data_IF_580307493875
#
_entry.id   IF_580307493875
#
_cell.length_a   1.000
_cell.length_b   1.000
_cell.length_c   1.000
_cell.angle_alpha   90.00
_cell.angle_beta   90.00
_cell.angle_gamma   90.00
#
_symmetry.space_group_name_H-M   'P 1'
#
loop_
_entity.id
_entity.type
_entity.pdbx_description
1 polymer ?
#
# COMPACT_ATOMS: atom_id res chain seq x y z
N UNK A 1 -20.05 5.17 -4.73
CA UNK A 1 -18.66 5.92 -4.54
C UNK A 1 -18.00 5.46 -5.85
N UNK A 2 -18.50 4.14 -6.58
CA UNK A 2 -18.25 3.98 -7.87
C UNK A 2 -19.28 4.31 -9.02
N UNK A 3 -19.38 4.89 -10.35
CA UNK A 3 -20.29 4.69 -11.48
C UNK A 3 -20.44 3.04 -11.90
N UNK A 4 -21.32 2.14 -11.98
CA UNK A 4 -21.12 1.32 -12.24
C UNK A 4 -21.14 1.06 -13.99
N UNK A 5 -21.43 2.04 -14.81
CA UNK A 5 -21.04 1.85 -15.95
C UNK A 5 -20.37 2.26 -16.67
N UNK A 6 -19.16 3.51 -15.39
CA UNK A 6 -18.13 3.56 -16.25
C UNK A 6 -17.02 2.91 -15.71
N UNK A 7 -17.22 2.69 -14.37
CA UNK A 7 -15.94 2.67 -13.24
C UNK A 7 -15.37 3.22 -12.60
N UNK A 8 -15.94 4.97 -12.98
CA UNK A 8 -15.04 6.06 -12.34
C UNK A 8 -15.70 6.02 -11.28
N UNK A 9 -14.53 6.95 -10.46
CA UNK A 9 -14.43 6.94 -8.60
C UNK A 9 -15.11 8.67 -8.59
N UNK A 10 -16.31 8.58 -7.68
CA UNK A 10 -16.56 10.16 -7.41
C UNK A 10 -15.54 11.07 -6.70
N UNK A 11 -15.61 12.30 -6.69
CA UNK A 11 -14.16 13.06 -6.26
C UNK A 11 -14.04 12.80 -4.66
N UNK A 12 -12.70 12.40 -4.53
CA UNK A 12 -12.35 12.13 -2.98
C UNK A 12 -11.35 13.42 -2.57
N UNK A 13 -11.03 14.00 -1.76
CA UNK A 13 -10.20 14.52 -1.13
C UNK A 13 -9.50 14.16 0.38
N UNK A 14 -8.32 14.54 0.21
CA UNK A 14 -7.35 14.30 0.91
C UNK A 14 -6.27 14.57 1.83
N UNK A 15 -7.24 14.51 3.43
CA UNK A 15 -6.96 15.65 4.35
C UNK A 15 -5.47 15.16 5.35
N UNK A 16 -4.66 16.12 5.35
CA UNK A 16 -3.26 16.03 6.51
C UNK A 16 -4.36 16.33 7.70
N UNK A 17 -3.43 16.18 8.73
CA UNK A 17 -4.23 16.45 10.42
C UNK A 17 -2.85 16.19 11.09
N UNK A 18 -2.35 17.47 11.94
CA UNK A 18 -1.71 17.14 12.97
C UNK A 18 -2.66 16.82 14.65
N UNK A 19 -1.49 15.88 15.13
CA UNK A 19 -1.76 15.81 16.45
C UNK A 19 -0.69 16.08 17.93
N UNK A 20 -0.72 16.76 18.70
CA UNK A 20 0.35 16.63 19.81
C UNK A 20 0.18 16.35 20.90
N UNK A 21 -1.11 15.60 21.52
CA UNK A 21 -1.30 15.12 22.46
C UNK A 21 -1.42 13.84 22.27
N UNK A 22 -0.98 13.03 21.86
CA UNK A 22 -1.01 11.55 21.45
C UNK A 22 -2.32 11.23 20.68
N UNK A 23 -3.20 11.73 19.53
CA UNK A 23 -3.80 11.31 18.89
C UNK A 23 -5.62 11.78 19.54
N UNK A 24 -5.40 12.77 21.14
CA UNK A 24 -6.55 12.93 21.62
C UNK A 24 -7.27 13.96 20.62
N UNK A 25 -6.34 14.85 20.21
CA UNK A 25 -7.31 15.95 19.42
C UNK A 25 -6.46 16.27 18.32
N UNK A 26 -7.32 16.76 16.96
CA UNK A 26 -6.77 16.86 15.79
C UNK A 26 -6.51 18.46 15.68
N UNK A 27 -5.67 19.00 15.09
CA UNK A 27 -5.74 20.28 14.38
C UNK A 27 -5.04 20.50 13.02
N UNK A 28 -4.94 21.35 12.68
CA UNK A 28 -4.07 21.93 11.30
C UNK A 28 -4.88 21.54 9.95
N UNK A 29 -5.92 21.41 9.76
CA UNK A 29 -6.63 20.15 8.32
C UNK A 29 -6.17 20.87 7.34
N UNK A 30 -5.21 20.01 6.14
CA UNK A 30 -4.42 21.05 5.36
C UNK A 30 -4.77 19.85 3.86
N UNK A 31 -5.35 20.42 3.02
CA UNK A 31 -5.63 19.15 1.52
C UNK A 31 -4.35 19.19 0.81
N UNK A 32 -4.54 17.88 0.47
CA UNK A 32 -3.36 17.06 -0.29
C UNK A 32 -3.34 17.56 -1.54
N UNK A 33 -2.38 17.99 -2.14
CA UNK A 33 -2.42 18.22 -3.53
C UNK A 33 -2.18 17.23 -4.38
N UNK A 34 -2.44 16.33 -5.31
CA UNK A 34 -2.82 15.19 -6.52
C UNK A 34 -2.64 15.76 -7.40
N UNK A 35 -2.67 17.16 -7.96
CA UNK A 35 -2.24 17.24 -9.62
C UNK A 35 -1.13 16.66 -9.53
N UNK A 36 -1.17 15.92 -11.05
CA UNK A 36 -2.30 16.39 -12.07
C UNK A 36 -3.53 15.23 -12.10
N UNK A 37 -3.75 14.43 -11.11
CA UNK A 37 -4.54 13.63 -10.66
C UNK A 37 -5.98 14.29 -10.49
N UNK A 38 -7.16 14.01 -11.28
CA UNK A 38 -8.27 14.73 -11.04
C UNK A 38 -9.28 14.05 -9.39
N UNK A 39 -8.72 12.31 -9.91
CA UNK A 39 -9.61 11.46 -8.73
C UNK A 39 -8.42 10.38 -8.57
N UNK A 40 -8.34 10.46 -6.97
CA UNK A 40 -7.72 9.76 -6.00
C UNK A 40 -8.18 8.60 -5.04
N UNK A 41 -7.41 7.75 -4.62
CA UNK A 41 -7.77 7.06 -3.51
C UNK A 41 -6.69 7.26 -2.18
N UNK A 42 -6.74 7.11 -1.38
CA UNK A 42 -5.63 7.06 0.18
C UNK A 42 -4.96 5.56 -0.12
N UNK A 43 -3.59 5.68 -0.01
CA UNK A 43 -3.09 4.07 0.20
C UNK A 43 -1.90 4.19 1.11
N UNK A 44 -2.52 4.11 2.29
CA UNK A 44 -1.78 4.22 3.67
C UNK A 44 -1.73 5.44 4.83
N UNK A 45 -0.82 4.92 5.64
CA UNK A 45 -0.31 6.60 6.03
C UNK A 45 0.29 7.25 5.43
N UNK A 46 0.89 8.44 5.96
CA UNK A 46 2.10 9.49 5.57
C UNK A 46 2.89 8.83 5.91
N UNK A 47 4.24 9.15 5.12
CA UNK A 47 5.21 8.57 5.48
C UNK A 47 6.23 10.13 5.49
N UNK A 48 7.44 9.75 6.74
CA UNK A 48 8.02 10.79 6.93
C UNK A 48 9.42 10.67 6.46
N UNK A 49 9.73 11.53 5.28
CA UNK A 49 10.99 11.02 4.51
C UNK A 49 12.29 10.95 5.22
N UNK A 50 13.44 10.66 4.90
CA UNK A 50 15.04 10.92 5.50
C UNK A 50 15.55 12.22 5.05
N UNK A 51 14.83 12.20 3.63
CA UNK A 51 15.59 13.62 3.32
C UNK A 51 15.04 14.65 3.92
N UNK A 52 15.49 15.38 4.49
CA UNK A 52 15.03 16.49 5.00
C UNK A 52 15.04 16.74 7.06
N UNK A 53 15.03 15.13 7.47
CA UNK A 53 15.08 15.42 8.65
C UNK A 53 16.34 16.63 9.52
N UNK A 54 17.07 16.76 8.58
CA UNK A 54 18.09 17.67 9.57
C UNK A 54 17.58 19.59 9.13
N UNK A 55 16.37 19.26 8.74
CA UNK A 55 15.86 20.86 8.86
C UNK A 55 15.46 21.02 10.30
N UNK A 56 15.84 22.82 10.75
CA UNK A 56 15.41 23.14 11.87
C UNK A 56 14.51 24.11 11.33
N UNK A 57 13.39 24.44 12.21
CA UNK A 57 12.86 23.64 13.13
C UNK A 57 12.63 21.90 12.37
N UNK A 58 12.66 21.26 13.35
CA UNK A 58 12.13 19.90 13.31
C UNK A 58 10.65 19.50 12.97
N UNK A 59 9.62 20.95 12.96
CA UNK A 59 8.21 20.39 12.40
C UNK A 59 8.09 20.43 11.51
N UNK A 60 8.99 20.74 10.46
CA UNK A 60 9.03 20.68 8.89
C UNK A 60 9.32 19.41 7.89
N UNK A 61 9.87 18.54 8.84
CA UNK A 61 10.02 17.20 7.82
C UNK A 61 9.43 16.79 6.77
N UNK A 62 9.95 16.50 5.88
CA UNK A 62 9.54 16.31 4.45
C UNK A 62 8.36 14.83 4.37
N UNK A 63 7.51 15.27 3.82
CA UNK A 63 5.73 14.07 3.93
C UNK A 63 5.51 13.59 2.84
N UNK A 64 5.24 12.30 2.78
CA UNK A 64 4.92 11.86 1.59
C UNK A 64 3.95 11.31 1.66
N UNK A 65 2.68 11.71 1.25
CA UNK A 65 1.00 10.76 0.85
C UNK A 65 1.16 10.08 0.10
N UNK A 66 0.84 8.51 -0.17
CA UNK A 66 0.51 7.73 -0.85
C UNK A 66 -0.86 7.35 -1.50
N UNK A 67 -0.79 7.27 -2.34
CA UNK A 67 -2.00 7.69 -3.32
C UNK A 67 -2.46 6.48 -4.68
N UNK A 68 -3.76 6.61 -5.07
CA UNK A 68 -3.29 5.96 -6.24
C UNK A 68 -4.69 6.50 -6.96
N UNK A 69 -4.50 6.65 -8.38
CA UNK A 69 -5.16 7.49 -9.13
C UNK A 69 -5.73 6.66 -9.74
N UNK A 70 -7.29 7.28 -10.20
CA UNK A 70 -7.98 6.64 -11.31
C UNK A 70 -8.67 7.42 -12.05
N UNK A 71 -9.44 7.17 -13.06
CA UNK A 71 -10.28 7.88 -13.46
C UNK A 71 -11.81 8.45 -12.97
N UNK A 72 -12.51 9.72 -13.39
CA UNK A 72 -13.22 10.53 -13.10
C UNK A 72 -14.85 10.01 -13.04
N UNK A 73 -15.94 9.99 -12.09
CA UNK A 73 -17.15 9.33 -11.99
C UNK A 73 -17.81 9.02 -13.31
N UNK A 74 -17.70 10.04 -14.56
CA UNK A 74 -18.55 10.52 -15.03
C UNK A 74 -17.12 9.79 -16.53
N UNK A 75 -16.46 9.73 -16.50
CA UNK A 75 -15.84 9.68 -17.47
C UNK A 75 -15.43 8.01 -18.59
N UNK A 76 -16.15 8.08 -19.14
CA UNK A 76 -16.08 6.78 -20.37
C UNK A 76 -15.29 6.25 -20.68
N UNK A 77 -13.79 6.81 -21.04
CA UNK A 77 -12.93 6.69 -21.21
C UNK A 77 -12.51 5.16 -20.56
N UNK A 78 -11.29 4.96 -21.33
CA UNK A 78 -10.24 3.62 -20.42
C UNK A 78 -9.80 3.79 -19.23
N UNK A 79 -9.90 3.57 -18.11
CA UNK A 79 -9.36 3.45 -17.33
C UNK A 79 -7.96 3.73 -17.11
N UNK A 80 -6.73 4.70 -16.11
CA UNK A 80 -5.78 4.04 -16.83
C UNK A 80 -5.49 4.53 -15.17
N UNK A 81 -4.26 3.29 -14.43
CA UNK A 81 -3.97 3.37 -13.02
C UNK A 81 -2.54 4.26 -12.78
N UNK A 82 -2.39 4.57 -12.07
CA UNK A 82 -1.00 4.70 -11.39
C UNK A 82 -1.38 5.35 -10.21
N UNK A 83 0.03 4.34 -9.58
CA UNK A 83 0.25 4.86 -7.89
C UNK A 83 0.86 5.94 -8.29
N UNK A 84 0.86 6.88 -7.24
CA UNK A 84 1.65 8.04 -6.84
C UNK A 84 1.79 8.26 -5.70
N UNK A 85 2.68 9.55 -5.21
CA UNK A 85 3.13 10.01 -4.49
C UNK A 85 3.16 11.49 -4.18
N UNK A 86 2.26 12.06 -3.09
CA UNK A 86 2.31 13.30 -3.30
C UNK A 86 3.55 13.85 -1.98
N UNK A 87 4.38 14.41 -2.54
CA UNK A 87 5.95 15.17 -1.76
C UNK A 87 5.64 16.91 -1.03
N UNK A 88 5.51 16.77 0.35
CA UNK A 88 5.65 18.13 0.73
C UNK A 88 7.17 17.98 1.62
N UNK A 89 7.77 19.59 1.27
CA UNK A 89 9.00 19.52 1.85
C UNK A 89 9.18 20.85 3.39
N UNK A 90 7.69 20.89 3.65
CA UNK A 90 7.35 21.66 5.25
C UNK A 90 6.66 21.71 5.70
N UNK A 91 6.41 20.45 5.90
CA UNK A 91 5.57 19.66 7.29
C UNK A 91 4.28 19.17 6.63
N UNK A 92 3.71 19.46 4.96
CA UNK A 92 2.64 19.03 4.48
C UNK A 92 1.79 20.31 4.44
N UNK A 93 2.39 21.63 4.21
CA UNK A 93 1.55 22.81 3.81
C UNK A 93 1.22 23.15 2.21
N UNK A 94 2.58 22.69 1.52
CA UNK A 94 2.83 23.07 -0.24
C UNK A 94 3.50 21.37 -0.63
N UNK A 95 2.96 20.88 -1.66
CA UNK A 95 3.32 19.75 -2.26
C UNK A 95 3.76 20.19 -3.60
N UNK A 96 4.76 19.47 -3.90
CA UNK A 96 4.84 19.55 -5.49
C UNK A 96 3.86 18.64 -6.22
N UNK A 97 3.66 18.63 -7.43
CA UNK A 97 2.53 17.77 -8.12
C UNK A 97 3.40 16.42 -8.16
N UNK A 98 2.27 15.53 -8.01
CA UNK A 98 2.53 14.10 -7.45
C UNK A 98 3.11 13.39 -8.57
N UNK A 99 3.62 12.86 -7.85
CA UNK A 99 5.32 12.06 -8.70
C UNK A 99 4.20 10.42 -8.82
N UNK A 100 4.50 9.80 -10.03
CA UNK A 100 4.23 8.30 -10.90
C UNK A 100 5.13 7.41 -9.56
N UNK A 101 4.82 6.44 -8.74
CA UNK A 101 5.55 5.29 -8.40
C UNK A 101 5.56 3.99 -9.05
N UNK A 102 4.48 4.04 -9.88
CA UNK A 102 3.93 2.72 -10.76
C UNK A 102 2.78 3.23 -11.56
N UNK A 103 3.09 2.99 -13.29
CA UNK A 103 2.00 2.94 -14.18
C UNK A 103 2.95 1.90 -15.18
N UNK A 104 1.52 1.32 -15.78
CA UNK A 104 2.18 0.31 -16.80
C UNK A 104 1.78 0.88 -17.80
N UNK A 105 2.55 1.74 -18.88
CA UNK A 105 2.55 2.14 -20.32
C UNK A 105 1.80 1.75 -21.41
N UNK A 106 1.37 0.17 -21.46
CA UNK A 106 0.71 -0.50 -21.91
C UNK A 106 -1.11 -0.71 -21.43
N UNK A 107 -1.10 -0.12 -19.68
CA UNK A 107 -2.32 -0.09 -19.45
C UNK A 107 -3.13 -1.44 -19.00
N UNK A 108 -1.99 -2.81 -18.83
CA UNK A 108 -2.20 -3.93 -18.73
C UNK A 108 -2.19 -4.38 -17.35
N UNK A 109 -1.17 -4.06 -16.47
CA UNK A 109 -0.78 -4.33 -15.11
C UNK A 109 -0.90 -2.80 -14.12
N UNK A 110 -1.91 -3.28 -13.55
CA UNK A 110 -3.13 -2.48 -12.72
C UNK A 110 -2.12 -2.59 -11.23
N UNK A 111 -1.32 -1.86 -10.77
CA UNK A 111 -0.38 -2.02 -9.57
C UNK A 111 -1.19 -1.08 -7.85
N UNK A 112 -1.93 -2.14 -7.91
CA UNK A 112 -3.16 -1.17 -6.84
C UNK A 112 -2.66 -1.51 -5.52
N UNK A 113 -3.31 -0.40 -4.49
CA UNK A 113 -3.05 -0.42 -3.29
C UNK A 113 -1.45 -0.40 -2.76
N UNK A 114 -1.05 0.07 -3.17
CA UNK A 114 0.77 0.49 -2.86
C UNK A 114 0.36 0.57 -1.72
N UNK A 115 1.92 -0.11 -0.99
CA UNK A 115 2.44 0.19 0.10
C UNK A 115 3.65 0.44 0.18
N UNK A 116 4.41 1.61 0.99
CA UNK A 116 5.59 2.10 0.69
C UNK A 116 6.07 2.14 2.12
N UNK A 117 7.67 2.27 2.51
CA UNK A 117 8.04 2.19 3.69
C UNK A 117 9.16 2.59 2.91
N UNK A 118 10.37 3.40 4.44
CA UNK A 118 11.32 3.75 4.31
C UNK A 118 12.34 3.32 5.43
N UNK A 119 13.38 3.14 4.76
CA UNK A 119 14.47 2.02 5.47
C UNK A 119 14.89 2.90 6.14
N UNK A 120 15.14 3.24 7.56
CA UNK A 120 15.44 3.99 8.68
C UNK A 120 16.98 4.04 8.88
N UNK A 121 17.69 3.19 8.28
CA UNK A 121 19.21 3.18 8.21
C UNK A 121 19.63 3.95 7.21
N UNK A 122 19.29 3.82 5.84
CA UNK A 122 19.60 4.39 4.45
C UNK A 122 18.63 5.99 3.92
N UNK A 123 17.26 5.71 4.17
CA UNK A 123 16.41 6.26 3.85
C UNK A 123 15.75 6.12 2.71
N UNK A 124 16.44 4.76 2.12
CA UNK A 124 15.68 4.48 1.15
C UNK A 124 14.29 3.78 0.89
N UNK A 125 13.65 4.38 0.00
CA UNK A 125 12.38 3.90 -0.85
C UNK A 125 12.00 2.34 -1.32
N UNK A 126 10.85 1.81 -0.53
CA UNK A 126 10.45 0.48 -1.48
C UNK A 126 9.05 0.24 -1.41
N UNK A 127 8.27 0.07 -2.39
CA UNK A 127 7.29 0.01 -2.81
C UNK A 127 6.41 -1.27 -2.76
N UNK A 128 5.88 -1.86 -2.91
CA UNK A 128 5.19 -3.27 -3.20
C UNK A 128 3.76 -3.13 -3.36
N UNK A 129 3.45 -3.96 -4.23
CA UNK A 129 2.18 -3.13 -4.93
C UNK A 129 1.15 -4.35 -5.49
N UNK A 130 -0.03 -4.81 -4.90
CA UNK A 130 -1.22 -5.92 -5.75
C UNK A 130 -1.22 -5.35 -6.84
N UNK A 131 -0.85 -6.35 -7.74
CA UNK A 131 -0.85 -6.40 -8.82
C UNK A 131 -2.19 -7.20 -9.63
N UNK A 132 -2.74 -6.30 -10.83
CA UNK A 132 -3.55 -6.91 -11.36
C UNK A 132 -3.73 -7.03 -13.13
N UNK A 133 -3.37 -8.65 -13.79
CA UNK A 133 -3.53 -8.10 -15.07
C UNK A 133 -4.90 -7.89 -15.71
N UNK A 134 -5.29 -6.65 -15.80
CA UNK A 134 -6.53 -6.73 -16.46
C UNK A 134 -7.33 -7.75 -17.92
N UNK A 135 -6.02 -8.03 -18.32
CA UNK A 135 -6.19 -8.59 -20.02
C UNK A 135 -6.24 -9.97 -19.88
N UNK A 136 -5.52 -10.75 -18.46
CA UNK A 136 -6.13 -11.78 -18.28
C UNK A 136 -7.23 -12.08 -17.08
N UNK A 137 -7.25 -11.20 -16.79
CA UNK A 137 -8.28 -10.71 -15.70
C UNK A 137 -7.88 -11.74 -14.51
N UNK A 138 -6.72 -11.68 -13.81
CA UNK A 138 -6.57 -12.11 -13.00
C UNK A 138 -5.06 -11.54 -12.20
N UNK A 139 -5.14 -11.62 -10.71
CA UNK A 139 -4.03 -11.17 -10.30
C UNK A 139 -2.91 -11.89 -10.23
N UNK A 140 -1.97 -11.12 -10.46
CA UNK A 140 -0.39 -11.74 -10.35
C UNK A 140 0.34 -11.71 -9.61
N UNK A 141 1.37 -12.06 -9.43
CA UNK A 141 3.10 -12.11 -8.46
C UNK A 141 2.58 -10.18 -7.68
N UNK A 142 2.99 -10.34 -6.81
CA UNK A 142 3.26 -8.79 -6.31
C UNK A 142 4.02 -8.33 -6.70
N UNK A 143 3.75 -7.02 -7.44
CA UNK A 143 5.39 -6.13 -8.09
C UNK A 143 6.15 -5.60 -6.38
N UNK A 144 7.14 -5.03 -7.15
CA UNK A 144 8.14 -4.31 -6.34
C UNK A 144 8.47 -2.85 -6.79
N UNK A 145 9.00 -2.30 -6.42
CA UNK A 145 9.57 -0.88 -7.06
C UNK A 145 10.24 0.06 -6.12
N UNK A 146 11.75 0.64 -6.35
CA UNK A 146 12.74 1.30 -5.73
C UNK A 146 12.50 2.76 -5.81
N UNK A 147 12.78 3.27 -5.04
CA UNK A 147 13.11 4.97 -5.16
C UNK A 147 14.76 4.70 -5.72
N UNK A 148 14.82 5.31 -6.68
CA UNK A 148 16.05 5.74 -7.23
C UNK A 148 16.56 7.12 -6.31
N UNK A 149 15.74 7.93 -5.82
CA UNK A 149 16.06 9.23 -5.33
C UNK A 149 15.84 9.01 -3.49
N UNK A 150 16.20 9.65 -2.86
CA UNK A 150 16.10 10.03 -1.16
C UNK A 150 14.88 10.09 -0.82
N UNK A 151 14.23 11.68 -1.94
CA UNK A 151 13.27 12.44 -2.10
C UNK A 151 12.29 11.78 -2.65
N UNK A 152 12.17 10.49 -3.06
CA UNK A 152 10.74 9.54 -3.53
C UNK A 152 10.48 10.33 -4.79
N UNK A 153 11.32 11.28 -5.21
CA UNK A 153 10.73 11.71 -6.93
C UNK A 153 10.79 11.09 -8.35
N UNK A 154 11.95 9.86 -8.02
CA UNK A 154 11.99 8.98 -8.90
C UNK A 154 12.34 7.67 -8.82
N UNK A 155 11.36 6.49 -9.43
CA UNK A 155 11.48 4.86 -9.19
C UNK A 155 11.85 4.26 -10.10
N UNK A 156 12.30 3.16 -10.05
CA UNK A 156 12.82 2.27 -10.91
C UNK A 156 10.78 1.64 -11.39
N UNK A 157 11.06 1.11 -12.71
CA UNK A 157 9.79 0.61 -13.26
C UNK A 157 9.57 -1.13 -12.08
N UNK A 158 7.89 -1.05 -11.85
CA UNK A 158 7.97 -2.42 -11.00
C UNK A 158 8.29 -3.66 -11.77
N UNK A 159 8.75 -4.70 -10.71
CA UNK A 159 9.31 -5.88 -10.77
C UNK A 159 8.57 -6.95 -10.10
N UNK A 160 8.09 -7.95 -11.02
CA UNK A 160 7.48 -9.01 -10.18
C UNK A 160 8.53 -9.54 -8.83
N UNK A 161 7.61 -9.75 -8.22
CA UNK A 161 8.74 -10.46 -6.67
C UNK A 161 8.36 -11.76 -6.87
N UNK A 162 8.00 -12.64 -7.62
CA UNK A 162 7.82 -13.73 -7.67
C UNK A 162 6.39 -14.69 -6.22
N UNK A 163 6.11 -13.58 -5.91
CA UNK A 163 5.03 -14.46 -5.12
C UNK A 163 4.11 -13.75 -5.36
N UNK A 164 2.51 -14.45 -4.85
CA UNK A 164 1.49 -13.78 -4.94
C UNK A 164 0.58 -13.32 -3.59
N UNK A 165 0.17 -12.20 -3.40
CA UNK A 165 -0.56 -11.26 -2.27
C UNK A 165 -0.68 -10.04 -2.08
N UNK A 166 -1.97 -10.20 -1.95
CA UNK A 166 -2.83 -8.72 -1.75
C UNK A 166 -2.67 -8.42 0.18
N UNK A 167 -2.90 -7.17 0.20
CA UNK A 167 -2.10 -6.02 -0.13
C UNK A 167 -0.83 -6.38 0.49
N UNK A 168 0.52 -6.41 0.23
CA UNK A 168 1.86 -6.60 0.15
C UNK A 168 2.51 -5.22 1.31
N UNK A 169 2.95 -5.69 2.18
CA UNK A 169 3.23 -5.14 3.24
C UNK A 169 4.57 -4.70 3.89
N UNK A 170 5.57 -3.78 3.01
CA UNK A 170 7.33 -3.97 3.40
C UNK A 170 7.47 -3.52 4.96
N UNK A 171 7.98 -4.13 5.38
CA UNK A 171 8.70 -3.36 7.07
C UNK A 171 10.54 -3.70 6.85
N UNK A 172 11.07 -2.52 6.24
CA UNK A 172 12.58 -2.68 6.39
C UNK A 172 12.78 -3.14 7.72
N UNK A 173 13.79 -3.80 7.66
CA UNK A 173 14.37 -4.15 9.39
C UNK A 173 16.31 -3.70 8.96
N UNK A 174 17.08 -4.24 10.12
CA UNK A 174 18.28 -4.00 10.35
C UNK A 174 18.79 -4.79 9.36
N UNK A 175 19.58 -4.18 9.13
CA UNK A 175 21.17 -4.60 7.75
C UNK A 175 20.03 -5.00 6.45
N UNK A 176 19.71 -4.17 6.28
CA UNK A 176 19.23 -4.08 4.73
C UNK A 176 17.71 -5.50 4.17
N UNK A 177 17.24 -6.02 5.48
CA UNK A 177 16.05 -7.02 5.42
C UNK A 177 14.81 -6.00 5.26
N UNK A 178 14.17 -7.08 4.35
CA UNK A 178 12.67 -6.50 4.33
C UNK A 178 11.76 -7.09 4.63
N UNK A 179 10.54 -7.45 6.19
CA UNK A 179 10.31 -8.27 6.16
C UNK A 179 8.29 -7.74 5.43
N UNK A 180 8.12 -8.66 4.62
CA UNK A 180 6.85 -8.46 3.88
C UNK A 180 5.46 -9.22 4.53
N UNK A 181 4.36 -8.30 4.93
CA UNK A 181 3.18 -8.90 5.32
C UNK A 181 2.04 -9.06 4.51
N UNK A 182 1.53 -10.14 4.06
CA UNK A 182 0.44 -10.04 3.13
C UNK A 182 -0.51 -11.10 3.52
N UNK A 183 -2.05 -10.97 2.54
CA UNK A 183 -3.04 -11.75 2.60
C UNK A 183 -2.86 -12.72 1.61
N UNK A 184 -2.75 -13.87 1.98
CA UNK A 184 -2.63 -14.55 1.03
C UNK A 184 -3.96 -15.22 0.75
N UNK A 185 -4.71 -14.63 -0.71
CA UNK A 185 -6.13 -14.84 -1.07
C UNK A 185 -6.35 -16.07 -2.06
N UNK A 186 -5.99 -17.50 -1.56
CA UNK A 186 -5.43 -18.41 -2.59
C UNK A 186 -6.13 -19.78 -0.99
N UNK A 187 -6.41 -20.67 -1.86
CA UNK A 187 -6.90 -21.70 -0.46
C UNK A 187 -5.81 -22.75 -0.10
N UNK A 188 -4.82 -22.30 1.78
CA UNK A 188 -6.13 -22.00 2.51
C UNK A 188 -5.59 -20.29 2.46
N UNK A 189 -7.06 -19.61 2.67
CA UNK A 189 -6.88 -18.32 2.86
C UNK A 189 -6.29 -18.21 4.25
N UNK A 190 -5.18 -17.21 4.45
CA UNK A 190 -3.98 -16.58 5.11
C UNK A 190 -3.67 -15.60 5.23
N UNK A 191 -2.88 -15.02 6.48
CA UNK A 191 -2.14 -13.72 6.54
C UNK A 191 -0.98 -14.59 6.60
N UNK A 192 0.01 -14.06 5.60
CA UNK A 192 1.42 -14.58 5.57
C UNK A 192 2.59 -13.54 5.88
N UNK A 193 3.60 -13.73 5.74
CA UNK A 193 5.04 -13.04 6.12
C UNK A 193 5.98 -13.84 5.51
N UNK A 194 6.67 -12.84 4.75
CA UNK A 194 7.83 -13.65 3.72
C UNK A 194 9.05 -12.58 4.00
N UNK A 195 10.25 -13.01 4.10
CA UNK A 195 11.55 -12.24 4.84
C UNK A 195 12.28 -11.77 3.03
N UNK A 196 13.18 -10.92 2.78
CA UNK A 196 13.86 -11.10 2.20
C UNK A 196 15.14 -10.06 3.03
N UNK A 197 16.76 -11.27 2.79
CA UNK A 197 17.97 -10.52 3.35
C UNK A 197 18.40 -9.29 2.07
N UNK A 198 17.61 -8.86 0.86
CA UNK A 198 18.64 -7.98 0.32
C UNK A 198 17.81 -6.72 -0.39
N UNK A 199 16.98 -6.09 0.73
CA UNK A 199 16.38 -4.93 0.42
C UNK A 199 14.92 -5.00 -0.39
N UNK A 200 14.22 -6.12 -0.32
CA UNK A 200 13.64 -7.11 -1.64
C UNK A 200 13.73 -7.63 -2.95
N UNK A 201 14.72 -7.43 -3.10
CA UNK A 201 15.55 -8.17 -4.91
C UNK A 201 15.05 -9.40 -4.76
N UNK A 202 15.11 -10.38 -3.57
CA UNK A 202 15.22 -11.75 -3.84
C UNK A 202 14.13 -12.10 -2.41
N UNK A 203 13.38 -13.31 -2.51
CA UNK A 203 12.49 -13.74 -1.79
C UNK A 203 11.75 -15.02 -1.69
N UNK A 204 12.09 -15.70 -0.78
CA UNK A 204 12.02 -17.27 -0.80
C UNK A 204 10.90 -17.68 -0.50
N UNK A 205 9.48 -18.13 -1.33
CA UNK A 205 8.19 -18.54 -0.81
C UNK A 205 8.21 -20.06 -0.09
N UNK A 206 9.13 -20.10 -0.19
CA UNK A 206 9.35 -21.32 0.85
C UNK A 206 9.56 -21.55 2.28
N UNK A 207 10.03 -20.11 2.78
CA UNK A 207 10.57 -20.12 3.97
C UNK A 207 9.11 -18.97 4.41
N UNK A 208 7.59 -19.28 3.96
CA UNK A 208 6.70 -18.25 4.39
C UNK A 208 6.19 -18.50 5.50
N UNK A 209 5.80 -17.67 6.38
CA UNK A 209 4.84 -17.63 8.04
C UNK A 209 4.11 -17.92 7.66
N UNK A 210 2.62 -18.85 8.08
CA UNK A 210 1.52 -18.36 8.03
C UNK A 210 0.93 -18.40 9.66
N UNK A 211 0.72 -16.73 9.59
CA UNK A 211 0.70 -16.53 11.31
C UNK A 211 -0.88 -16.17 11.41
N UNK A 212 -1.70 -16.70 9.99
CA UNK A 212 -3.22 -16.47 10.65
C UNK A 212 -3.60 -17.15 9.44
N UNK A 213 -4.77 -18.50 9.93
CA UNK A 213 -5.30 -18.45 8.77
C UNK A 213 -6.89 -18.64 8.96
N UNK A 214 -7.77 -17.94 7.60
CA UNK A 214 -9.07 -18.15 8.01
C UNK A 214 -10.12 -19.00 8.37
N UNK A 215 -10.47 -19.28 9.39
CA UNK A 215 -11.32 -20.50 9.37
C UNK A 215 -12.89 -20.35 8.95
N UNK A 216 -13.84 -19.70 8.37
CA UNK A 216 -14.76 -19.81 7.99
C UNK A 216 -15.09 -20.14 6.67
N UNK A 217 -13.92 -20.78 5.59
CA UNK A 217 -14.16 -21.40 4.55
C UNK A 217 -13.65 -20.46 3.63
N UNK A 218 -13.87 -20.43 2.17
CA UNK A 218 -13.70 -19.65 1.27
C UNK A 218 -13.86 -17.89 1.23
N UNK A 219 -13.53 -17.35 0.33
CA UNK A 219 -13.03 -15.67 0.28
C UNK A 219 -13.46 -15.35 -1.32
N UNK A 220 -14.24 -13.81 -1.13
CA UNK A 220 -15.15 -13.65 -2.49
C UNK A 220 -13.18 -13.17 -3.55
N UNK A 221 -13.44 -13.56 -4.11
CA UNK A 221 -12.00 -13.33 -5.42
C UNK A 221 -10.85 -14.33 -5.30
N UNK A 222 -11.37 -15.38 -4.76
CA UNK A 222 -10.23 -16.57 -4.10
C UNK A 222 -9.76 -17.50 -5.93
N UNK A 223 -10.50 -17.88 -6.89
CA UNK A 223 -10.41 -18.46 -7.77
C UNK A 223 -11.08 -17.65 -8.75
N UNK A 224 -10.52 -17.62 -10.09
CA UNK A 224 -11.12 -17.82 -11.09
C UNK A 224 -11.00 -15.79 -11.79
N UNK A 225 -11.09 -16.20 -13.17
CA UNK A 225 -11.12 -14.21 -13.77
C UNK A 225 -11.78 -13.66 -13.58
N UNK A 226 -11.35 -12.58 -13.46
CA UNK A 226 -11.96 -11.52 -12.53
C UNK A 226 -12.10 -10.33 -13.27
N UNK A 227 -13.02 -9.33 -13.33
CA UNK A 227 -13.14 -7.96 -13.96
C UNK A 227 -13.00 -7.07 -12.82
N UNK A 228 -12.48 -5.59 -13.17
CA UNK A 228 -12.23 -4.73 -12.58
C UNK A 228 -13.77 -4.33 -11.91
N UNK A 229 -15.16 -4.42 -11.75
CA UNK A 229 -16.06 -4.37 -11.48
C UNK A 229 -16.04 -5.07 -10.50
N UNK A 230 -15.54 -6.76 -10.53
CA UNK A 230 -16.12 -7.68 -9.57
C UNK A 230 -15.75 -7.99 -8.66
N UNK A 231 -14.10 -6.67 -8.15
CA UNK A 231 -13.39 -6.44 -7.24
C UNK A 231 -13.97 -5.69 -6.23
N UNK A 232 -15.02 -4.62 -6.71
CA UNK A 232 -15.66 -3.81 -5.98
C UNK A 232 -16.55 -4.54 -5.13
N UNK A 233 -17.41 -5.46 -5.83
CA UNK A 233 -18.01 -6.34 -4.90
C UNK A 233 -17.80 -7.51 -3.56
N UNK A 234 -16.52 -8.29 -4.58
CA UNK A 234 -15.86 -9.17 -3.61
C UNK A 234 -15.39 -7.82 -2.34
N UNK A 235 -14.83 -6.86 -2.13
CA UNK A 235 -14.21 -6.19 -1.45
C UNK A 235 -14.99 -5.83 -0.19
N UNK A 236 -16.42 -5.70 -0.65
CA UNK A 236 -17.99 -5.57 0.55
C UNK A 236 -18.28 -6.79 1.44
N UNK A 237 -17.28 -7.89 0.93
CA UNK A 237 -17.83 -9.00 1.80
C UNK A 237 -16.26 -9.59 2.54
N UNK A 238 -15.22 -9.41 1.96
CA UNK A 238 -13.97 -9.77 2.95
C UNK A 238 -13.93 -9.82 4.28
N UNK A 239 -13.35 -10.65 5.28
CA UNK A 239 -13.76 -10.64 6.41
C UNK A 239 -12.76 -10.95 7.00
N UNK A 240 -10.99 -10.93 6.49
CA UNK A 240 -10.04 -10.91 6.59
C UNK A 240 -9.08 -9.93 6.05
N UNK A 241 -8.05 -9.28 6.43
CA UNK A 241 -7.14 -8.75 5.60
C UNK A 241 -6.35 -7.14 6.16
N UNK A 242 -5.96 -6.16 5.43
CA UNK A 242 -5.14 -5.03 5.63
C UNK A 242 -4.10 -5.61 6.86
N UNK A 243 -3.40 -6.19 6.56
CA UNK A 243 -2.04 -6.22 7.90
C UNK A 243 -1.31 -5.22 7.96
N UNK A 244 -0.78 -4.86 9.40
CA UNK A 244 -0.16 -2.98 9.17
C UNK A 244 1.21 -3.91 9.86
N UNK A 245 2.27 -4.13 9.97
CA UNK A 245 3.40 -4.33 10.88
C UNK A 245 3.83 -3.20 11.11
N UNK A 246 4.96 -3.43 12.54
CA UNK A 246 5.27 -2.81 13.07
C UNK A 246 6.64 -2.72 13.84
N UNK A 247 8.15 -2.86 14.05
CA UNK A 247 8.94 -3.04 14.31
C UNK A 247 8.96 -2.43 16.44
N UNK A 248 8.88 -4.00 16.89
CA UNK A 248 9.17 -3.80 18.48
C UNK A 248 10.55 -3.67 18.87
N UNK A 249 10.28 -2.88 19.95
CA UNK A 249 11.82 -2.53 20.94
C UNK A 249 12.88 -3.60 20.97
N UNK A 250 12.38 -4.72 21.37
CA UNK A 250 13.02 -6.06 20.87
C UNK A 250 13.50 -6.92 19.55
N UNK A 251 13.33 -6.20 18.68
CA UNK A 251 13.32 -6.73 17.38
C UNK A 251 12.45 -7.47 16.79
N UNK A 252 11.19 -7.89 17.77
CA UNK A 252 10.46 -9.04 17.23
C UNK A 252 8.95 -7.80 16.16
N UNK A 253 8.13 -8.31 15.41
CA UNK A 253 7.31 -7.50 14.85
C UNK A 253 6.08 -7.89 15.43
N UNK A 254 5.23 -6.65 15.50
CA UNK A 254 3.94 -6.73 16.01
C UNK A 254 3.15 -6.57 14.25
N UNK A 255 2.16 -7.19 14.35
CA UNK A 255 1.21 -7.32 13.44
C UNK A 255 -0.48 -7.21 13.58
N UNK A 256 -1.28 -6.06 13.06
CA UNK A 256 -2.01 -5.99 13.62
C UNK A 256 -2.87 -6.36 11.86
N UNK A 257 -4.06 -6.62 12.48
CA UNK A 257 -4.94 -6.83 10.87
C UNK A 257 -6.33 -7.18 11.31
N UNK A 258 -7.21 -7.21 10.79
CA UNK A 258 -8.71 -7.28 10.68
C UNK A 258 -9.13 -8.93 10.59
N UNK A 259 -9.76 -9.18 11.25
CA UNK A 259 -10.51 -10.83 11.23
C UNK A 259 -11.75 -10.92 11.99
N UNK A 260 -12.57 -11.49 10.95
CA UNK A 260 -14.00 -12.33 11.64
C UNK A 260 -14.76 -12.72 10.87
N UNK A 261 -15.65 -12.87 11.01
CA UNK A 261 -16.74 -13.45 10.14
C UNK A 261 -17.99 -12.38 9.61
N UNK A 262 -19.12 -12.75 8.72
CA UNK A 262 -20.11 -11.83 8.14
C UNK A 262 -20.97 -10.95 9.48
N UNK A 263 -20.60 -11.41 10.29
CA UNK A 263 -21.23 -10.58 11.41
C UNK A 263 -20.81 -10.06 12.49
N UNK A 264 -19.91 -10.40 12.40
CA UNK A 264 -19.04 -9.64 13.48
C UNK A 264 -16.96 -9.88 12.99
N UNK A 265 -16.60 -8.63 12.74
CA UNK A 265 -15.10 -7.98 12.60
C UNK A 265 -14.65 -7.80 13.96
N UNK A 266 -13.12 -7.78 13.81
CA UNK A 266 -12.33 -7.35 15.12
C UNK A 266 -10.87 -7.05 14.47
N UNK A 267 -10.37 -6.18 14.90
CA UNK A 267 -8.97 -6.09 15.20
C UNK A 267 -8.15 -7.49 15.76
N UNK A 268 -7.37 -8.17 15.26
CA UNK A 268 -6.13 -9.20 15.92
C UNK A 268 -5.00 -8.41 16.11
N UNK A 269 -3.95 -10.01 16.34
CA UNK A 269 -2.89 -9.49 15.84
C UNK A 269 -1.68 -10.25 16.20
N UNK A 270 -0.77 -10.45 15.79
CA UNK A 270 0.34 -11.53 16.05
C UNK A 270 1.79 -10.59 16.18
N UNK A 271 2.21 -11.70 17.27
CA UNK A 271 3.90 -11.32 17.67
C UNK A 271 4.58 -12.10 16.63
N UNK A 272 5.78 -11.89 15.51
CA UNK A 272 6.65 -12.56 14.75
C UNK A 272 7.72 -12.49 14.72
N UNK A 273 8.79 -13.10 15.69
CA UNK A 273 10.10 -12.98 15.53
C UNK A 273 10.88 -13.19 14.65
N UNK A 274 11.97 -12.58 14.21
CA UNK A 274 12.62 -12.33 13.28
C UNK A 274 14.23 -12.06 13.34
#
# INVERSE_FOLDING_TARGET
MINPKTTGTLPNHIFLMDSFDDGRTWANRREVDTRPFPSVALMGAPLVLAAGVYRNPPDCAPVAVVSEAWKTYDDAGYGEHSAILSISHDGGYTFDPATVVAHDPANRLLFWDERLAVDPETGRLIAMLWTHDRVAQLDVNVHIAWSQTADGKSWSYPRDAGFAGQLPRPLPLPGGRVLCVYVHRHWPPSLRAILSPDFGKTWDASGELVFYEYPYGPQAGMDGQREFTDYYEDMRVWNFGLVEPGLLPDGNVFAAFYAGDAQSLSIRWARLAV
#
